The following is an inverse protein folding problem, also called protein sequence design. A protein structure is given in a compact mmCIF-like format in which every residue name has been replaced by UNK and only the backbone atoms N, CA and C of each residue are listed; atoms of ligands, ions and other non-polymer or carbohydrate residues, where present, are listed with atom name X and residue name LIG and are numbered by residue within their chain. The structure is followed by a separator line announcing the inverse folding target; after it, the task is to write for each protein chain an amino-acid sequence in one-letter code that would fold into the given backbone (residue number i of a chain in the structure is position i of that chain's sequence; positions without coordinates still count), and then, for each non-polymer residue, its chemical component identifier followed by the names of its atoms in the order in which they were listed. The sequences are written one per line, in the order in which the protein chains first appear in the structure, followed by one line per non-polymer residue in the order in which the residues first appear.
data_IF_043985166361
#
_entry.id   IF_043985166361
#
_cell.length_a   1.000
_cell.length_b   1.000
_cell.length_c   1.000
_cell.angle_alpha   90.00
_cell.angle_beta   90.00
_cell.angle_gamma   90.00
#
_symmetry.space_group_name_H-M   'P 1'
#
loop_
_entity.id
_entity.type
_entity.pdbx_description
1 polymer ?
#
# COMPACT_ATOMS: atom_id res chain seq x y z
N UNK A 1 -3.22 15.27 -7.12
CA UNK A 1 -2.22 14.17 -6.56
C UNK A 1 -3.09 13.01 -7.28
N UNK A 2 -2.33 11.92 -7.73
CA UNK A 2 -2.29 10.70 -8.74
C UNK A 2 -1.89 9.94 -7.23
N UNK A 3 -3.13 8.61 -8.00
CA UNK A 3 -3.47 7.57 -6.86
C UNK A 3 -1.90 6.72 -7.11
N UNK A 4 -1.46 6.00 -6.30
CA UNK A 4 -0.23 5.06 -6.49
C UNK A 4 -0.46 3.40 -5.98
N UNK A 5 0.42 2.58 -6.48
CA UNK A 5 -0.09 1.48 -5.71
C UNK A 5 1.38 1.25 -4.23
N UNK A 6 0.43 0.60 -3.29
CA UNK A 6 1.62 0.23 -1.88
C UNK A 6 1.13 -1.51 -1.41
N UNK A 7 1.82 -1.65 -0.29
CA UNK A 7 1.06 -3.17 0.11
C UNK A 7 0.10 -2.92 0.97
N UNK A 8 -0.65 -3.93 1.35
CA UNK A 8 -1.86 -3.76 2.43
C UNK A 8 -1.69 -3.95 3.46
N UNK A 9 -0.01 -4.14 3.84
CA UNK A 9 0.48 -5.35 5.23
C UNK A 9 1.77 -5.99 4.79
N UNK A 10 2.49 -6.29 5.78
CA UNK A 10 3.48 -6.91 5.69
C UNK A 10 2.97 -8.70 5.07
N UNK A 11 4.20 -8.76 4.42
CA UNK A 11 4.06 -9.66 3.72
C UNK A 11 5.59 -11.04 4.16
N UNK A 12 5.19 -11.92 4.20
CA UNK A 12 6.29 -13.17 4.23
C UNK A 12 5.72 -14.27 3.47
N UNK A 13 7.06 -15.05 2.81
CA UNK A 13 6.50 -15.76 2.30
C UNK A 13 7.88 -16.92 1.77
N UNK A 14 8.26 -18.18 1.87
CA UNK A 14 9.33 -18.89 1.55
C UNK A 14 9.61 -19.61 0.69
N UNK A 15 10.41 -20.48 -0.04
CA UNK A 15 10.82 -21.36 -0.91
C UNK A 15 12.08 -22.08 -0.96
N UNK A 16 12.60 -23.08 -1.67
CA UNK A 16 13.92 -23.40 -1.82
C UNK A 16 14.04 -23.84 -2.97
N UNK A 17 15.40 -23.27 -3.60
CA UNK A 17 15.84 -23.44 -4.95
C UNK A 17 17.11 -24.04 -4.87
N UNK A 18 17.29 -25.02 -5.18
CA UNK A 18 18.75 -25.71 -5.24
C UNK A 18 19.36 -26.20 -4.30
N UNK A 19 18.70 -26.51 -2.89
CA UNK A 19 19.09 -26.45 -1.51
C UNK A 19 18.59 -25.22 -0.90
N UNK A 20 19.13 -23.89 -1.49
CA UNK A 20 19.41 -22.81 -1.15
C UNK A 20 17.92 -22.62 -0.56
N UNK A 21 17.49 -22.02 0.86
CA UNK A 21 16.73 -21.31 0.96
C UNK A 21 15.78 -19.86 0.61
N UNK A 22 15.28 -19.33 0.44
CA UNK A 22 15.12 -17.91 0.32
C UNK A 22 13.81 -17.71 0.81
N UNK A 23 13.90 -16.64 1.59
CA UNK A 23 12.48 -15.98 2.57
C UNK A 23 12.66 -14.30 2.03
N UNK A 24 11.55 -14.58 1.62
CA UNK A 24 11.24 -13.12 1.23
C UNK A 24 10.28 -12.14 2.35
N UNK A 25 10.59 -10.80 2.77
CA UNK A 25 10.03 -10.11 3.51
C UNK A 25 9.72 -8.55 2.83
N UNK A 26 8.54 -7.96 2.65
CA UNK A 26 8.09 -6.64 2.13
C UNK A 26 7.29 -6.20 3.49
N UNK A 27 7.09 -4.72 3.33
CA UNK A 27 6.62 -3.80 4.78
C UNK A 27 6.14 -2.37 3.96
N UNK A 28 4.87 -2.37 3.96
CA UNK A 28 4.93 -0.32 3.67
C UNK A 28 5.61 -0.23 4.29
N UNK A 29 6.45 1.10 3.94
CA UNK A 29 7.33 2.20 4.46
C UNK A 29 6.64 3.42 3.82
N UNK A 30 6.78 4.41 4.67
CA UNK A 30 6.43 5.85 3.88
C UNK A 30 8.11 6.89 4.47
N UNK A 31 9.09 5.95 5.05
CA UNK A 31 10.22 6.86 5.67
C UNK A 31 11.24 6.12 4.94
N UNK A 32 12.40 6.54 4.53
CA UNK A 32 14.02 6.19 4.34
C UNK A 32 14.44 5.39 6.29
N UNK A 33 14.13 6.37 7.29
CA UNK A 33 14.06 5.45 8.26
C UNK A 33 13.30 4.20 8.52
N UNK A 34 12.15 4.15 8.42
CA UNK A 34 11.16 3.04 8.72
C UNK A 34 11.76 2.03 7.84
N UNK A 35 12.12 2.24 6.89
CA UNK A 35 12.91 1.30 5.68
C UNK A 35 14.10 0.65 6.56
N UNK A 36 14.94 1.26 7.22
CA UNK A 36 16.64 1.31 7.31
C UNK A 36 15.89 -0.11 8.92
N UNK A 37 14.64 0.75 9.48
CA UNK A 37 14.34 -0.01 10.86
C UNK A 37 13.85 -1.22 10.58
N UNK A 38 13.35 -1.85 9.38
CA UNK A 38 13.02 -2.92 8.97
C UNK A 38 14.00 -3.76 8.69
N UNK A 39 14.94 -3.40 7.38
CA UNK A 39 15.91 -4.09 7.17
C UNK A 39 16.83 -4.57 8.22
N UNK A 40 17.27 -3.91 9.63
CA UNK A 40 17.81 -3.80 10.43
C UNK A 40 17.16 -5.05 11.29
N UNK A 41 15.92 -5.14 11.31
CA UNK A 41 14.83 -5.94 11.82
C UNK A 41 15.18 -6.99 11.57
N UNK A 42 15.01 -7.30 10.11
CA UNK A 42 15.33 -8.77 9.42
C UNK A 42 16.51 -9.11 9.36
N UNK A 43 17.62 -8.50 9.18
CA UNK A 43 18.47 -8.80 9.49
C UNK A 43 19.19 -9.34 10.78
N UNK A 44 18.69 -8.56 12.04
CA UNK A 44 18.83 -9.32 12.89
C UNK A 44 18.56 -10.40 13.52
N UNK A 45 17.20 -10.26 13.25
CA UNK A 45 16.05 -12.04 13.00
C UNK A 45 16.86 -13.35 12.18
N UNK A 46 17.56 -12.83 11.11
CA UNK A 46 18.56 -13.66 10.38
C UNK A 46 19.85 -13.37 10.00
N UNK A 47 20.23 -13.07 11.85
CA UNK A 47 21.81 -13.20 11.80
C UNK A 47 22.84 -14.00 11.44
N UNK A 48 22.13 -15.09 11.29
CA UNK A 48 23.38 -16.22 11.21
C UNK A 48 23.24 -16.53 9.34
N UNK A 49 21.89 -15.88 8.70
CA UNK A 49 22.10 -16.15 7.10
C UNK A 49 22.98 -15.81 6.27
N UNK A 50 23.20 -15.92 5.38
CA UNK A 50 24.30 -16.20 4.18
C UNK A 50 24.14 -14.55 3.47
N UNK A 51 23.02 -14.47 2.93
CA UNK A 51 22.69 -12.71 2.58
C UNK A 51 21.27 -11.93 3.24
N UNK A 52 20.92 -11.26 3.46
CA UNK A 52 20.01 -9.94 3.72
C UNK A 52 20.21 -9.13 2.87
N UNK A 53 19.45 -9.57 1.63
CA UNK A 53 19.55 -8.22 -0.03
C UNK A 53 18.33 -7.66 0.06
N UNK A 54 18.22 -6.44 0.33
CA UNK A 54 17.63 -5.45 0.49
C UNK A 54 17.11 -4.36 -0.69
N UNK A 55 15.99 -4.06 -0.74
CA UNK A 55 15.62 -2.91 -1.59
C UNK A 55 14.41 -1.93 -0.70
N UNK A 56 14.56 -0.68 -1.71
CA UNK A 56 13.15 -0.12 -1.37
C UNK A 56 12.76 0.85 -1.70
N UNK A 57 11.80 1.23 -2.05
CA UNK A 57 11.09 2.58 -3.29
C UNK A 57 9.88 3.55 -2.13
N UNK A 58 10.69 4.80 -2.03
CA UNK A 58 9.74 5.57 -1.87
C UNK A 58 8.85 6.90 -2.75
N UNK A 59 7.77 6.90 -2.22
CA UNK A 59 6.57 7.90 -3.24
C UNK A 59 7.63 9.11 -3.52
N UNK A 60 8.10 9.82 -2.34
CA UNK A 60 9.47 10.94 -2.79
C UNK A 60 10.53 10.68 -3.76
N UNK A 61 10.50 9.71 -4.63
CA UNK A 61 11.24 9.29 -5.39
C UNK A 61 12.92 8.33 -5.28
N UNK A 62 13.29 8.07 -3.89
CA UNK A 62 14.12 8.06 -2.97
C UNK A 62 14.20 6.23 -3.63
N UNK A 63 15.55 5.73 -4.24
CA UNK A 63 15.36 4.51 -4.42
C UNK A 63 16.58 3.32 -3.96
N UNK A 64 16.56 2.72 -2.95
CA UNK A 64 17.71 2.03 -2.88
C UNK A 64 18.09 0.66 -2.55
N UNK A 65 18.72 -0.02 -3.01
CA UNK A 65 19.03 -1.50 -2.77
C UNK A 65 20.36 -2.10 -2.12
N UNK A 66 20.81 -3.40 -1.43
CA UNK A 66 21.45 -4.30 -1.77
C UNK A 66 21.89 -4.95 -1.82
N UNK A 67 23.12 -5.20 -2.81
CA UNK A 67 23.43 -7.08 -2.79
C UNK A 67 23.79 -7.87 -1.47
N UNK A 68 24.09 -7.40 -0.27
CA UNK A 68 24.41 -7.80 0.79
C UNK A 68 25.34 -8.91 0.64
N UNK A 69 26.55 -8.49 -0.34
CA UNK A 69 27.75 -9.91 -0.30
C UNK A 69 27.51 -10.77 -1.53
N UNK A 70 26.22 -10.87 -1.92
CA UNK A 70 26.30 -11.35 -3.12
C UNK A 70 27.09 -10.67 -4.88
N UNK A 71 27.26 -11.63 -5.93
CA UNK A 71 27.87 -11.02 -7.03
C UNK A 71 26.81 -9.40 -7.19
N UNK A 72 27.80 -8.67 -7.33
CA UNK A 72 27.24 -7.04 -8.12
C UNK A 72 26.16 -7.28 -8.70
N UNK A 73 24.57 -6.88 -8.48
CA UNK A 73 23.51 -6.47 -9.81
C UNK A 73 23.13 -7.81 -9.50
N UNK A 74 23.55 -8.96 -9.01
CA UNK A 74 22.58 -10.15 -8.98
C UNK A 74 21.64 -10.84 -8.17
N UNK A 75 21.48 -9.53 -6.99
CA UNK A 75 20.50 -9.79 -5.88
C UNK A 75 19.28 -8.75 -5.73
N UNK A 76 20.32 -7.23 -5.46
CA UNK A 76 19.18 -6.29 -4.88
C UNK A 76 18.83 -5.78 -6.21
N UNK A 77 19.45 -5.42 -6.99
CA UNK A 77 19.09 -4.96 -8.38
C UNK A 77 17.44 -6.25 -9.07
N UNK A 78 17.61 -7.01 -8.86
CA UNK A 78 16.38 -7.98 -9.01
C UNK A 78 14.74 -7.83 -7.87
N UNK A 79 15.79 -7.31 -6.71
CA UNK A 79 14.43 -7.25 -5.64
C UNK A 79 13.97 -5.93 -6.18
N UNK A 80 15.10 -4.94 -5.92
CA UNK A 80 13.99 -3.24 -6.73
C UNK A 80 13.67 -3.51 -7.96
N UNK A 81 13.86 -4.20 -9.19
CA UNK A 81 13.42 -4.46 -10.25
C UNK A 81 11.64 -5.18 -10.01
N UNK A 82 11.32 -5.76 -9.23
CA UNK A 82 9.95 -5.99 -8.87
C UNK A 82 9.04 -5.37 -8.30
N UNK A 83 9.51 -4.44 -7.29
CA UNK A 83 9.09 -3.50 -6.86
C UNK A 83 8.41 -2.18 -8.12
N UNK A 84 9.71 -1.97 -8.67
CA UNK A 84 9.27 -1.05 -10.00
C UNK A 84 8.01 -1.96 -10.57
N UNK A 85 8.29 -2.93 -11.25
CA UNK A 85 7.91 -3.41 -12.71
C UNK A 85 6.26 -3.59 -11.89
N UNK A 86 5.73 -3.58 -11.22
CA UNK A 86 4.75 -3.74 -10.28
C UNK A 86 3.79 -2.58 -10.08
N UNK A 87 4.82 -1.67 -10.14
CA UNK A 87 4.53 0.11 -9.60
C UNK A 87 4.22 0.21 -8.32
N UNK A 88 5.12 -0.60 -7.52
CA UNK A 88 5.21 -0.32 -5.99
C UNK A 88 5.71 0.80 -5.18
N UNK A 89 5.19 1.76 -4.32
CA UNK A 89 5.61 2.53 -4.36
C UNK A 89 5.48 2.96 -2.01
N UNK A 90 6.31 3.51 -1.35
CA UNK A 90 5.90 3.53 -0.13
C UNK A 90 6.25 2.12 0.42
N UNK A 91 7.37 1.43 -0.29
CA UNK A 91 7.54 -0.28 0.27
C UNK A 91 9.23 -0.68 0.50
N UNK A 92 9.19 -1.57 1.43
CA UNK A 92 10.88 -2.30 2.04
C UNK A 92 10.83 -3.61 1.43
N UNK A 93 11.73 -4.07 0.76
CA UNK A 93 11.89 -5.72 0.65
C UNK A 93 13.62 -6.48 1.09
N UNK A 94 13.07 -7.46 2.05
CA UNK A 94 14.43 -8.09 2.16
C UNK A 94 14.37 -9.15 1.65
N UNK A 95 15.40 -10.17 1.11
CA UNK A 95 15.30 -11.80 0.48
C UNK A 95 16.62 -11.84 1.28
N UNK A 96 15.97 -12.54 2.58
CA UNK A 96 17.25 -13.81 3.08
C UNK A 96 17.48 -15.38 2.30
N UNK A 97 19.10 -15.30 2.40
CA UNK A 97 19.15 -16.52 2.05
C UNK A 97 19.70 -17.34 2.72
N UNK A 98 19.67 -18.41 3.03
CA UNK A 98 20.58 -19.42 3.28
C UNK A 98 20.92 -20.58 2.52
N UNK A 99 22.71 -20.63 2.61
CA UNK A 99 22.85 -21.26 1.34
C UNK A 99 22.37 -22.41 1.75
N UNK A 100 22.46 -23.78 0.41
CA UNK A 100 22.30 -25.05 0.73
C UNK A 100 23.81 -25.60 -0.07
N UNK A 101 24.55 -25.02 -0.24
CA UNK A 101 25.65 -25.81 -0.69
C UNK A 101 25.66 -25.82 -2.14
N UNK A 102 25.01 -25.21 -2.83
CA UNK A 102 25.02 -25.31 -4.65
C UNK A 102 24.59 -24.26 -5.05
N UNK A 103 25.92 -23.92 -5.97
CA UNK A 103 26.16 -22.62 -6.89
C UNK A 103 24.84 -22.60 -8.13
N UNK A 104 24.09 -21.34 -7.36
CA UNK A 104 23.15 -21.08 -8.68
C UNK A 104 23.79 -20.37 -9.88
N UNK A 105 24.87 -19.84 -9.66
CA UNK A 105 25.07 -18.86 -11.14
C UNK A 105 24.50 -17.54 -10.85
N UNK A 106 25.48 -16.35 -11.79
CA UNK A 106 24.69 -15.37 -11.98
C UNK A 106 22.85 -15.37 -12.23
N UNK A 107 22.32 -15.45 -13.20
CA UNK A 107 21.35 -15.64 -13.85
C UNK A 107 20.35 -16.46 -12.93
N UNK A 108 20.95 -17.64 -12.29
CA UNK A 108 19.83 -18.35 -10.99
C UNK A 108 19.54 -17.67 -9.82
N UNK A 109 20.95 -16.68 -9.84
CA UNK A 109 20.61 -15.86 -8.73
C UNK A 109 19.40 -14.72 -9.07
N UNK A 110 19.56 -13.88 -10.01
CA UNK A 110 18.44 -13.23 -10.22
C UNK A 110 17.16 -13.41 -10.54
N UNK A 111 17.17 -14.98 -10.87
CA UNK A 111 15.76 -15.46 -10.27
C UNK A 111 15.07 -15.72 -9.16
N UNK A 112 15.89 -15.94 -8.15
CA UNK A 112 15.94 -16.44 -7.41
C UNK A 112 15.32 -15.35 -6.29
N UNK A 113 16.04 -14.57 -6.42
CA UNK A 113 16.08 -12.68 -5.54
C UNK A 113 14.41 -12.39 -6.41
N UNK A 114 14.20 -12.50 -7.60
CA UNK A 114 12.91 -11.61 -8.30
C UNK A 114 12.12 -12.42 -7.55
N UNK A 115 12.20 -13.98 -7.87
CA UNK A 115 10.99 -14.53 -7.48
C UNK A 115 10.40 -14.59 -5.79
N UNK A 116 11.78 -14.46 -5.25
CA UNK A 116 11.39 -13.87 -3.38
C UNK A 116 10.79 -13.08 -3.02
N UNK A 117 11.02 -11.95 -4.06
CA UNK A 117 10.52 -10.38 -3.84
C UNK A 117 8.88 -10.51 -4.19
N UNK A 118 8.92 -11.06 -5.34
CA UNK A 118 7.18 -11.06 -6.11
C UNK A 118 6.33 -12.16 -5.23
N UNK A 119 6.54 -13.25 -4.65
CA UNK A 119 5.95 -13.96 -3.45
C UNK A 119 5.42 -13.06 -2.40
N UNK A 120 6.69 -12.72 -1.89
CA UNK A 120 6.34 -11.66 -0.52
C UNK A 120 5.89 -10.40 -1.23
N UNK A 121 5.26 -10.18 -2.23
CA UNK A 121 4.51 -8.69 -2.63
C UNK A 121 3.15 -9.44 -2.42
N UNK A 122 2.89 -10.53 -3.22
CA UNK A 122 1.82 -11.29 -3.59
C UNK A 122 1.00 -11.70 -1.97
N UNK A 123 2.17 -12.53 -1.11
CA UNK A 123 1.66 -12.41 0.19
C UNK A 123 1.16 -11.22 0.79
N UNK A 124 2.20 -10.14 0.68
CA UNK A 124 1.33 -8.87 1.62
C UNK A 124 0.41 -7.99 1.12
N UNK A 125 -0.59 -8.48 -0.49
CA UNK A 125 -1.39 -7.60 -1.22
C UNK A 125 -1.26 -6.20 -1.24
N UNK A 126 -1.87 -6.05 -2.56
CA UNK A 126 -1.30 -4.36 -3.47
C UNK A 126 -2.80 -3.83 -3.31
N UNK A 127 -2.14 -2.80 -2.91
CA UNK A 127 -3.66 -1.81 -3.24
C UNK A 127 -3.38 -0.98 -3.35
N UNK A 128 -4.33 -0.17 -3.92
CA UNK A 128 -4.39 1.48 -4.98
C UNK A 128 -4.74 2.64 -3.68
N UNK A 129 -4.14 3.02 -3.16
CA UNK A 129 -4.45 4.25 -2.52
C UNK A 129 -4.79 5.75 -3.21
N UNK A 130 -5.87 6.50 -3.10
CA UNK A 130 -6.34 7.45 -3.87
C UNK A 130 -6.43 8.89 -3.30
N UNK A 131 -6.15 9.69 -3.61
CA UNK A 131 -6.53 11.13 -2.49
C UNK A 131 -7.92 10.84 -2.38
N UNK A 132 -8.47 11.27 -1.24
CA UNK A 132 -9.97 11.44 -0.54
C UNK A 132 -9.80 12.41 -0.17
N UNK A 133 -11.14 13.07 -0.11
CA UNK A 133 -11.86 13.86 0.63
C UNK A 133 -12.59 13.35 2.10
N UNK A 134 -12.68 13.78 3.14
CA UNK A 134 -13.84 13.73 4.32
C UNK A 134 -14.56 14.98 4.33
N UNK A 135 -15.43 14.58 3.85
CA UNK A 135 -16.62 15.51 4.13
C UNK A 135 -17.42 14.99 5.21
N UNK A 136 -18.12 16.76 5.86
CA UNK A 136 -19.11 16.61 6.69
C UNK A 136 -20.85 17.06 6.26
N UNK A 137 -22.12 16.50 6.64
CA UNK A 137 -23.17 16.95 5.97
C UNK A 137 -24.05 17.19 7.24
N UNK A 138 -24.33 18.07 7.88
CA UNK A 138 -25.83 18.03 8.60
C UNK A 138 -26.82 18.46 8.20
N UNK A 139 -27.90 17.64 8.34
CA UNK A 139 -29.72 17.59 7.62
C UNK A 139 -30.22 16.88 8.67
N UNK A 140 -31.78 17.09 8.46
CA UNK A 140 -32.82 16.76 8.98
C UNK A 140 -33.52 15.54 8.36
N UNK A 141 -34.05 14.41 9.66
CA UNK A 141 -34.09 13.34 9.21
C UNK A 141 -34.42 12.59 8.03
N UNK A 142 -35.67 13.96 7.33
CA UNK A 142 -36.42 13.73 6.08
C UNK A 142 -35.44 13.40 4.60
N UNK A 143 -34.04 13.73 5.01
CA UNK A 143 -33.12 13.70 4.10
C UNK A 143 -32.26 12.02 4.37
N UNK A 144 -32.31 11.89 5.58
CA UNK A 144 -31.44 10.33 5.66
C UNK A 144 -31.71 9.48 5.27
N UNK A 145 -32.73 8.99 4.63
CA UNK A 145 -33.38 7.82 3.38
C UNK A 145 -32.76 8.55 2.35
N UNK A 146 -32.66 8.97 2.01
CA UNK A 146 -32.73 10.10 0.46
C UNK A 146 -30.81 9.87 0.11
N UNK A 147 -30.16 10.31 1.22
CA UNK A 147 -28.42 10.85 1.12
C UNK A 147 -28.04 9.12 1.20
N UNK A 148 -28.56 8.22 2.49
CA UNK A 148 -28.24 6.96 2.30
C UNK A 148 -27.79 6.58 1.31
N UNK A 149 -29.18 6.05 0.46
CA UNK A 149 -29.61 5.74 -0.61
C UNK A 149 -28.53 6.07 -2.19
N UNK A 150 -27.87 7.46 -1.51
CA UNK A 150 -26.76 7.73 -2.44
C UNK A 150 -25.77 7.32 -2.56
N UNK A 151 -24.92 7.08 -1.00
CA UNK A 151 -23.90 6.86 -0.88
C UNK A 151 -23.14 6.03 -1.74
N UNK A 152 -23.95 4.56 -2.00
CA UNK A 152 -23.10 3.31 -2.99
C UNK A 152 -23.06 4.02 -3.91
N UNK A 153 -23.55 5.05 -4.59
CA UNK A 153 -23.30 5.54 -6.39
C UNK A 153 -21.60 6.17 -5.79
N UNK A 154 -21.52 6.76 -5.21
CA UNK A 154 -20.16 7.44 -4.72
C UNK A 154 -18.92 6.96 -4.48
N UNK A 155 -18.87 5.28 -3.65
CA UNK A 155 -18.17 4.65 -3.03
C UNK A 155 -17.89 5.03 -1.67
N UNK A 156 -18.79 6.32 -1.38
CA UNK A 156 -18.81 7.07 0.63
C UNK A 156 -18.90 5.88 1.12
N UNK A 157 -17.85 6.62 1.69
CA UNK A 157 -17.42 5.60 2.87
C UNK A 157 -18.02 6.38 4.49
N UNK A 158 -19.02 5.89 4.70
CA UNK A 158 -19.16 6.60 5.99
C UNK A 158 -17.96 6.60 7.26
N UNK A 159 -17.62 7.41 8.07
CA UNK A 159 -16.44 7.41 9.28
C UNK A 159 -17.04 8.01 10.69
N UNK A 160 -17.81 8.57 10.62
CA UNK A 160 -18.89 9.40 12.03
C UNK A 160 -20.51 9.87 11.63
N UNK A 161 -20.97 8.87 12.19
CA UNK A 161 -22.37 9.48 12.24
C UNK A 161 -22.98 9.85 14.00
N UNK A 162 -23.72 11.14 13.95
CA UNK A 162 -24.10 11.60 15.13
C UNK A 162 -25.92 11.62 14.98
N UNK A 163 -26.66 11.22 15.48
CA UNK A 163 -28.15 11.29 15.55
C UNK A 163 -28.71 12.05 16.45
N UNK A 164 -28.47 13.48 16.57
CA UNK A 164 -28.92 14.60 17.57
C UNK A 164 -30.17 15.20 17.23
N UNK A 165 -30.66 16.10 17.38
CA UNK A 165 -31.59 17.19 16.57
C UNK A 165 -31.40 17.02 15.31
N UNK A 166 -30.17 17.42 14.73
CA UNK A 166 -30.14 16.85 13.63
C UNK A 166 -28.90 15.77 13.14
N UNK A 167 -29.01 15.42 11.76
CA UNK A 167 -28.36 14.06 11.75
C UNK A 167 -26.81 14.92 11.30
N UNK A 168 -25.86 14.44 11.53
CA UNK A 168 -24.05 15.23 11.04
C UNK A 168 -24.02 13.94 11.02
N UNK A 169 -23.05 13.65 9.52
CA UNK A 169 -22.56 12.59 9.00
C UNK A 169 -21.54 12.77 8.37
N UNK A 170 -19.94 12.00 8.55
CA UNK A 170 -18.92 12.23 7.77
C UNK A 170 -18.96 11.36 6.72
N UNK A 171 -18.17 11.50 5.85
CA UNK A 171 -18.34 10.70 4.56
C UNK A 171 -16.94 10.96 3.91
N UNK A 172 -16.63 9.56 4.16
CA UNK A 172 -14.76 10.03 2.88
C UNK A 172 -15.03 9.28 1.35
N UNK A 173 -14.64 10.34 0.72
CA UNK A 173 -14.70 9.86 -0.60
C UNK A 173 -13.38 10.11 -1.09
N UNK A 174 -13.37 9.54 -2.48
CA UNK A 174 -11.97 9.92 -3.57
C UNK A 174 -12.23 10.96 -4.11
N UNK A 175 -11.59 11.65 -4.08
CA UNK A 175 -11.34 13.59 -4.76
C UNK A 175 -12.42 13.41 -6.00
N UNK A 176 -12.27 12.86 -6.70
CA UNK A 176 -12.89 12.54 -8.52
C UNK A 176 -14.60 11.89 -8.16
N UNK A 177 -14.69 12.09 -7.19
CA UNK A 177 -16.30 11.59 -6.46
C UNK A 177 -16.93 12.89 -5.92
N UNK A 178 -16.34 14.06 -5.73
CA UNK A 178 -16.36 14.62 -4.94
C UNK A 178 -17.53 16.37 -5.28
N UNK A 179 -16.79 16.51 -6.54
CA UNK A 179 -17.78 17.76 -7.44
C UNK A 179 -19.30 16.57 -7.85
N UNK A 180 -19.33 15.71 -8.57
CA UNK A 180 -20.52 15.00 -8.94
C UNK A 180 -21.55 14.83 -7.35
N UNK A 181 -20.60 14.17 -6.16
CA UNK A 181 -21.25 14.07 -5.38
C UNK A 181 -22.23 15.45 -4.65
N UNK A 182 -20.58 16.28 -4.58
CA UNK A 182 -21.65 17.92 -3.91
C UNK A 182 -22.86 18.33 -5.21
N UNK A 183 -22.98 18.09 -6.59
CA UNK A 183 -23.77 18.97 -7.41
C UNK A 183 -25.51 17.34 -7.01
N UNK A 184 -24.80 16.37 -6.44
CA UNK A 184 -25.92 15.62 -6.37
C UNK A 184 -27.38 15.76 -5.35
N UNK A 185 -26.16 16.02 -4.09
CA UNK A 185 -26.43 16.45 -2.90
C UNK A 185 -27.88 18.26 -2.81
N UNK A 186 -26.66 18.60 -3.64
CA UNK A 186 -27.59 20.44 -3.52
C UNK A 186 -28.87 19.78 -4.63
N UNK A 187 -28.96 19.01 -5.62
CA UNK A 187 -30.12 18.89 -6.19
C UNK A 187 -31.60 18.05 -5.18
N UNK A 188 -30.49 17.27 -4.42
CA UNK A 188 -31.63 15.98 -4.38
C UNK A 188 -32.05 16.76 -2.64
N UNK A 189 -31.59 17.97 -2.28
CA UNK A 189 -31.97 18.31 -1.19
C UNK A 189 -32.32 20.19 -1.41
N UNK A 190 -32.63 20.33 -2.56
CA UNK A 190 -32.95 21.43 -2.99
C UNK A 190 -32.09 22.54 -2.56
N UNK A 191 -30.66 22.52 -2.42
CA UNK A 191 -29.87 23.09 -1.88
C UNK A 191 -29.93 23.37 -0.29
N UNK A 192 -31.00 22.69 0.79
CA UNK A 192 -30.97 23.42 2.12
C UNK A 192 -29.51 22.07 2.86
N UNK A 193 -29.07 21.30 2.33
CA UNK A 193 -27.91 20.51 2.73
C UNK A 193 -26.46 20.93 1.84
N UNK A 194 -25.34 21.55 2.69
CA UNK A 194 -24.14 22.14 2.43
C UNK A 194 -23.28 21.19 2.82
N UNK A 195 -21.79 20.99 2.00
CA UNK A 195 -21.32 19.76 2.40
C UNK A 195 -19.79 20.58 3.04
N UNK A 196 -18.96 20.32 4.22
CA UNK A 196 -18.02 20.92 4.16
C UNK A 196 -16.77 19.93 4.09
N UNK A 197 -15.76 20.40 3.60
CA UNK A 197 -14.35 19.67 4.10
C UNK A 197 -13.90 19.47 5.37
N UNK A 198 -13.43 18.42 5.80
CA UNK A 198 -12.89 18.62 6.77
C UNK A 198 -11.74 18.26 7.37
N UNK A 199 -11.35 17.09 6.10
CA UNK A 199 -9.75 16.39 6.08
C UNK A 199 -9.05 16.50 4.28
N UNK A 200 -8.04 16.02 3.85
CA UNK A 200 -7.90 15.15 3.18
C UNK A 200 -6.81 14.45 3.06
N UNK A 201 -6.47 13.49 2.80
CA UNK A 201 -5.79 12.23 2.92
C UNK A 201 -5.47 11.10 2.04
N UNK A 202 -4.68 10.23 1.69
CA UNK A 202 -4.27 9.07 1.02
C UNK A 202 -5.52 7.78 1.31
N UNK A 203 -6.15 7.05 0.87
CA UNK A 203 -6.92 6.31 1.06
C UNK A 203 -7.40 4.92 0.51
N UNK A 204 -7.54 3.76 0.71
CA UNK A 204 -7.86 2.39 0.11
C UNK A 204 -9.61 2.29 0.10
N UNK A 205 -10.59 2.90 -0.88
CA UNK A 205 -11.52 2.98 -1.03
C UNK A 205 -11.81 1.77 -2.29
N UNK A 206 -12.52 0.82 -2.08
CA UNK A 206 -12.63 -0.11 -3.22
C UNK A 206 -14.13 0.41 -3.83
N UNK A 207 -13.92 0.11 -5.31
CA UNK A 207 -14.94 0.67 -6.20
C UNK A 207 -15.93 -0.34 -6.46
N UNK A 208 -16.46 -1.17 -6.12
CA UNK A 208 -17.12 -2.70 -6.15
C UNK A 208 -18.52 -2.49 -5.70
#
# INVERSE_FOLDING_TARGET
MEEYLTLSGEGTQEFVERKSRFIGYVKPVETEQQAQEFIAQIKQKHWDATHNVSAYVLRSGQKRYSDDGEPQGTAGIPVLEVLQKEGITDAAAVVTRYFGGVLLGAGGLVRAYSHGAKIALDAAGIIVMSPCTEVELEFGYDFYGKISYLLPRFYAKTTFSDFGVVVKMRLLLKDKFLDPFQKEISELTSAQVTIREIDRRYDCIEET
#
